data_IF_073520344877
#
_entry.id   IF_073520344877
#
_cell.length_a   1.000
_cell.length_b   1.000
_cell.length_c   1.000
_cell.angle_alpha   90.00
_cell.angle_beta   90.00
_cell.angle_gamma   90.00
#
_symmetry.space_group_name_H-M   'P 1'
#
loop_
_entity.id
_entity.type
_entity.pdbx_description
1 polymer ?
#
# COMPACT_ATOMS: atom_id res chain seq x y z
N UNK A 1 -15.27 27.99 -13.38
CA UNK A 1 -14.92 28.95 -12.01
C UNK A 1 -13.37 28.17 -11.82
N UNK A 2 -12.34 29.00 -11.32
CA UNK A 2 -11.06 28.19 -10.71
C UNK A 2 -11.43 27.15 -9.62
N UNK A 3 -12.43 27.33 -8.84
CA UNK A 3 -12.74 26.17 -8.10
C UNK A 3 -13.78 24.93 -8.61
N UNK A 4 -13.85 25.44 -9.64
CA UNK A 4 -14.82 23.96 -10.18
C UNK A 4 -13.78 22.58 -10.73
N UNK A 5 -12.58 23.83 -11.23
CA UNK A 5 -11.48 22.91 -12.34
C UNK A 5 -10.61 22.07 -10.79
N UNK A 6 -10.55 22.63 -9.87
CA UNK A 6 -9.36 22.36 -8.63
C UNK A 6 -10.54 20.90 -7.78
N UNK A 7 -12.00 21.03 -7.88
CA UNK A 7 -12.71 20.16 -7.27
C UNK A 7 -12.99 19.16 -8.15
N UNK A 8 -13.06 19.12 -9.61
CA UNK A 8 -12.78 18.63 -10.78
C UNK A 8 -11.73 17.42 -10.81
N UNK A 9 -10.00 18.16 -10.37
CA UNK A 9 -9.55 17.59 -10.52
C UNK A 9 -9.14 16.62 -9.51
N UNK A 10 -9.15 16.95 -8.57
CA UNK A 10 -9.47 16.10 -6.68
C UNK A 10 -10.07 15.12 -7.20
N UNK A 11 -11.44 15.01 -7.32
CA UNK A 11 -12.35 13.99 -7.90
C UNK A 11 -11.70 12.77 -8.37
N UNK A 12 -11.49 13.54 -9.71
CA UNK A 12 -10.58 12.62 -11.35
C UNK A 12 -9.40 12.30 -10.70
N UNK A 13 -8.30 12.15 -9.97
CA UNK A 13 -7.01 11.52 -9.50
C UNK A 13 -7.48 10.44 -8.47
N UNK A 14 -8.28 11.07 -7.65
CA UNK A 14 -8.79 10.09 -6.23
C UNK A 14 -9.20 8.92 -6.64
N UNK A 15 -10.34 9.45 -7.47
CA UNK A 15 -11.34 8.53 -7.53
C UNK A 15 -10.24 7.19 -8.21
N UNK A 16 -9.18 7.53 -9.76
CA UNK A 16 -8.49 7.08 -10.38
C UNK A 16 -7.72 5.86 -9.54
N UNK A 17 -6.72 7.02 -9.02
CA UNK A 17 -5.82 5.50 -7.69
C UNK A 17 -6.54 4.97 -7.30
N UNK A 18 -7.60 5.18 -6.68
CA UNK A 18 -8.44 4.08 -5.56
C UNK A 18 -8.72 2.82 -6.49
N UNK A 19 -9.48 3.49 -7.98
CA UNK A 19 -9.26 2.32 -8.63
C UNK A 19 -8.37 1.34 -9.31
N UNK A 20 -6.82 2.15 -9.33
CA UNK A 20 -6.14 1.37 -9.67
C UNK A 20 -5.60 0.64 -8.75
N UNK A 21 -5.59 0.35 -7.56
CA UNK A 21 -5.56 -0.27 -5.82
C UNK A 21 -6.73 -1.54 -6.23
N UNK A 22 -7.79 -1.28 -6.29
CA UNK A 22 -8.86 -1.89 -6.82
C UNK A 22 -8.50 -2.96 -7.20
N UNK A 23 -8.47 -3.01 -8.68
CA UNK A 23 -7.75 -3.27 -9.68
C UNK A 23 -6.63 -4.11 -9.68
N UNK A 24 -5.81 -3.49 -9.00
CA UNK A 24 -4.29 -4.24 -8.53
C UNK A 24 -4.65 -5.82 -7.31
N UNK A 25 -5.74 -4.65 -6.70
CA UNK A 25 -5.92 -6.25 -5.34
C UNK A 25 -6.75 -7.53 -6.39
N UNK A 26 -7.77 -6.91 -6.90
CA UNK A 26 -8.53 -8.16 -7.76
C UNK A 26 -7.44 -8.68 -8.65
N UNK A 27 -6.51 -8.53 -9.59
CA UNK A 27 -5.93 -8.92 -10.61
C UNK A 27 -5.48 -9.94 -9.69
N UNK A 28 -4.17 -9.94 -8.53
CA UNK A 28 -3.94 -10.52 -7.39
C UNK A 28 -4.76 -11.85 -6.91
N UNK A 29 -6.22 -11.42 -6.54
CA UNK A 29 -6.97 -12.31 -6.38
C UNK A 29 -7.48 -13.33 -7.24
N UNK A 30 -7.66 -12.99 -8.73
CA UNK A 30 -8.00 -13.90 -9.60
C UNK A 30 -7.19 -14.30 -10.21
N UNK A 31 -5.47 -14.17 -9.95
CA UNK A 31 -4.48 -14.89 -10.68
C UNK A 31 -3.59 -15.71 -9.73
N UNK A 32 -3.31 -15.08 -8.38
CA UNK A 32 -2.94 -16.25 -7.27
C UNK A 32 -3.13 -17.66 -7.17
N UNK A 33 -4.95 -17.88 -7.09
CA UNK A 33 -5.36 -19.26 -6.38
C UNK A 33 -4.92 -20.21 -8.06
N UNK A 34 -4.55 -19.56 -8.85
CA UNK A 34 -3.85 -20.68 -9.46
C UNK A 34 -2.37 -20.75 -10.57
N UNK A 35 -1.95 -19.53 -9.51
CA UNK A 35 -0.37 -19.87 -10.06
C UNK A 35 0.16 -20.29 -8.80
N UNK A 36 -0.09 -20.01 -7.41
CA UNK A 36 0.09 -20.49 -6.34
C UNK A 36 -0.71 -21.71 -5.44
N UNK A 37 -1.68 -21.82 -5.24
CA UNK A 37 -2.78 -22.85 -4.83
C UNK A 37 -2.54 -22.85 -3.46
N UNK A 38 -2.73 -23.86 -3.10
CA UNK A 38 -2.70 -23.76 -1.47
C UNK A 38 -2.08 -22.72 -0.15
N UNK A 39 -0.92 -22.53 -0.85
CA UNK A 39 0.10 -21.81 -0.35
C UNK A 39 -0.54 -20.05 -0.61
N UNK A 40 -0.97 -19.56 -1.13
CA UNK A 40 -1.81 -18.65 -1.32
C UNK A 40 -3.26 -18.87 -0.60
N UNK A 41 -4.23 -19.65 -0.75
CA UNK A 41 -5.08 -19.86 -0.41
C UNK A 41 -5.22 -19.57 1.46
N UNK A 42 -3.66 -20.20 1.82
CA UNK A 42 -3.86 -20.30 3.28
C UNK A 42 -3.59 -19.07 3.94
N UNK A 43 -3.03 -18.02 2.72
CA UNK A 43 -2.14 -16.73 3.29
C UNK A 43 -3.05 -15.51 2.70
N UNK A 44 -4.26 -15.84 2.24
CA UNK A 44 -5.06 -14.88 1.51
C UNK A 44 -4.92 -13.45 2.51
N UNK A 45 -5.23 -13.67 3.85
CA UNK A 45 -5.73 -12.45 4.47
C UNK A 45 -4.77 -11.48 4.77
N UNK A 46 -3.07 -11.99 5.01
CA UNK A 46 -1.86 -11.06 4.80
C UNK A 46 -1.95 -10.64 3.17
N UNK A 47 -2.23 -10.74 2.33
CA UNK A 47 -2.61 -9.82 1.20
C UNK A 47 -3.58 -8.82 1.30
N UNK A 48 -4.97 -9.04 1.92
CA UNK A 48 -6.31 -8.21 2.43
C UNK A 48 -5.29 -7.48 2.94
N UNK A 49 -4.89 -7.52 3.85
CA UNK A 49 -4.53 -6.32 4.93
C UNK A 49 -3.46 -5.77 4.23
N UNK A 50 -2.78 -6.16 3.78
CA UNK A 50 -1.68 -5.13 3.06
C UNK A 50 -1.85 -4.00 1.92
N UNK A 51 -3.30 -4.57 1.61
CA UNK A 51 -4.08 -4.12 0.33
C UNK A 51 -5.22 -2.32 1.43
N UNK A 52 -5.28 -3.36 2.70
CA UNK A 52 -6.04 -2.55 3.56
C UNK A 52 -4.68 -1.06 3.96
N UNK A 53 -3.70 -1.23 4.42
CA UNK A 53 -2.70 -0.72 4.66
C UNK A 53 -2.48 0.00 3.88
N UNK A 54 -2.37 -0.35 2.65
CA UNK A 54 -1.90 0.48 1.04
C UNK A 54 -3.04 1.72 0.82
N UNK A 55 -4.79 1.04 1.56
CA UNK A 55 -5.44 2.44 1.38
C UNK A 55 -5.42 3.38 2.42
N UNK A 56 -5.35 2.72 3.37
CA UNK A 56 -5.17 3.82 5.13
C UNK A 56 -3.84 4.41 5.25
N UNK A 57 -2.55 4.27 4.42
CA UNK A 57 -1.80 5.26 3.76
C UNK A 57 -2.07 6.63 2.94
N UNK A 58 -2.63 5.83 2.46
CA UNK A 58 -3.45 6.85 1.01
C UNK A 58 -4.61 7.89 1.55
N UNK A 59 -5.35 7.50 2.34
CA UNK A 59 -5.87 8.55 3.05
C UNK A 59 -5.60 9.57 4.14
N UNK A 60 -5.00 8.49 4.98
CA UNK A 60 -4.69 9.09 6.71
C UNK A 60 -3.33 9.45 6.62
N UNK A 61 -2.83 10.25 8.04
CA UNK A 61 -2.02 10.58 8.34
C UNK A 61 -1.23 8.99 9.11
N UNK A 62 -0.32 9.19 9.66
CA UNK A 62 0.42 8.31 10.50
C UNK A 62 0.23 6.67 9.96
N UNK A 63 0.58 6.81 8.77
CA UNK A 63 1.22 4.82 8.57
C UNK A 63 2.47 5.11 8.65
N UNK A 64 3.36 4.10 8.51
CA UNK A 64 4.78 4.29 7.47
C UNK A 64 4.52 3.17 6.77
N UNK A 65 4.56 3.41 5.82
CA UNK A 65 4.09 2.65 4.65
C UNK A 65 5.04 1.45 4.27
N UNK A 66 6.65 1.95 4.65
CA UNK A 66 7.49 0.82 4.64
C UNK A 66 8.02 0.11 5.56
N UNK A 67 7.20 0.30 6.80
CA UNK A 67 7.45 -0.93 7.70
C UNK A 67 6.11 -1.31 7.45
N UNK A 68 4.90 -1.21 6.43
CA UNK A 68 3.60 -1.87 6.67
C UNK A 68 4.14 -3.05 5.27
N UNK A 69 4.94 -2.37 4.62
CA UNK A 69 5.41 -3.59 3.78
C UNK A 69 6.40 -4.34 4.23
N UNK A 70 7.33 -4.17 5.03
CA UNK A 70 8.29 -4.86 5.56
C UNK A 70 7.57 -5.90 6.49
N UNK A 71 6.59 -5.37 7.13
CA UNK A 71 5.80 -6.54 8.28
C UNK A 71 5.34 -7.44 7.21
N UNK A 72 4.40 -6.99 6.23
CA UNK A 72 3.88 -8.37 5.04
C UNK A 72 5.10 -9.39 4.75
N UNK A 73 5.94 -8.73 3.85
CA UNK A 73 7.23 -9.49 3.86
C UNK A 73 7.74 -10.73 5.19
N UNK A 74 7.56 -10.44 5.58
CA UNK A 74 8.34 -11.16 7.56
C UNK A 74 7.30 -12.09 7.81
N UNK A 75 5.86 -11.54 7.53
CA UNK A 75 4.71 -12.82 7.99
C UNK A 75 4.82 -13.60 7.00
N UNK A 76 4.92 -13.11 5.83
CA UNK A 76 4.32 -13.96 4.47
C UNK A 76 6.02 -15.23 4.12
N UNK A 77 7.13 -14.29 4.78
CA UNK A 77 8.39 -15.55 4.92
C UNK A 77 7.72 -16.57 5.63
N UNK A 78 7.50 -16.48 7.36
CA UNK A 78 7.49 -16.98 8.26
C UNK A 78 6.37 -17.99 7.61
N UNK A 79 5.26 -17.78 7.18
CA UNK A 79 3.99 -19.05 6.96
C UNK A 79 4.75 -19.52 5.73
N UNK A 80 4.70 -18.82 4.82
CA UNK A 80 5.84 -19.93 3.84
C UNK A 80 6.70 -20.74 3.81
N UNK A 81 7.53 -20.80 4.95
CA UNK A 81 8.44 -21.22 5.15
C UNK A 81 8.04 -22.52 6.43
N UNK A 82 6.98 -21.97 7.11
CA UNK A 82 6.56 -23.51 7.87
C UNK A 82 5.76 -24.15 7.22
N UNK A 83 4.80 -23.48 5.64
CA UNK A 83 3.97 -24.58 4.92
C UNK A 83 4.78 -25.36 3.88
N UNK A 84 5.87 -24.70 3.76
CA UNK A 84 6.91 -25.61 2.82
C UNK A 84 7.94 -26.67 3.51
N UNK A 85 8.36 -26.54 4.90
CA UNK A 85 8.95 -26.92 5.56
C UNK A 85 7.96 -28.24 7.21
N UNK A 86 6.44 -28.79 6.37
CA UNK A 86 5.62 -29.49 6.90
C UNK A 86 6.64 -30.20 8.25
N UNK A 87 7.25 -31.51 7.43
CA UNK A 87 8.31 -32.25 8.06
C UNK A 87 9.20 -31.69 9.49
N UNK A 88 9.28 -30.42 9.35
CA UNK A 88 10.38 -29.90 10.90
C UNK A 88 9.14 -29.58 11.89
N UNK A 89 9.56 -29.37 13.09
CA UNK A 89 9.29 -28.92 13.98
C UNK A 89 10.16 -27.41 13.89
N UNK A 90 9.66 -26.36 13.64
CA UNK A 90 10.11 -25.17 13.54
C UNK A 90 9.77 -24.35 14.59
N UNK A 91 10.35 -23.78 15.78
CA UNK A 91 10.26 -23.10 17.05
C UNK A 91 10.15 -21.84 16.72
N UNK A 92 9.81 -20.51 17.25
CA UNK A 92 9.73 -18.99 16.96
C UNK A 92 11.10 -18.84 16.85
N UNK A 93 12.03 -19.40 17.51
CA UNK A 93 13.42 -18.82 17.79
C UNK A 93 14.31 -19.34 16.77
N UNK A 94 13.83 -20.37 15.65
CA UNK A 94 14.48 -20.85 14.80
C UNK A 94 13.75 -19.28 13.60
N UNK A 95 12.78 -19.18 13.54
CA UNK A 95 11.74 -18.34 12.27
C UNK A 95 12.33 -17.10 12.60
N UNK A 96 12.89 -16.36 13.95
CA UNK A 96 13.29 -15.29 14.39
C UNK A 96 14.68 -14.72 13.87
N UNK A 97 15.81 -16.19 14.01
CA UNK A 97 16.68 -16.35 12.82
C UNK A 97 16.57 -16.68 11.26
N UNK A 98 15.54 -16.63 10.84
CA UNK A 98 15.13 -16.78 9.53
C UNK A 98 15.19 -15.40 9.68
N UNK A 99 13.94 -14.87 9.69
CA UNK A 99 14.04 -13.13 9.60
C UNK A 99 14.90 -12.26 9.58
N UNK A 100 15.99 -12.60 10.59
CA UNK A 100 17.24 -12.15 11.13
C UNK A 100 17.91 -11.98 9.41
N UNK A 101 18.07 -13.19 9.40
CA UNK A 101 19.05 -13.43 7.83
C UNK A 101 18.29 -13.08 6.38
N UNK A 102 17.31 -12.78 6.53
CA UNK A 102 16.57 -12.39 5.67
C UNK A 102 16.92 -11.55 4.24
N UNK A 103 17.55 -9.98 4.54
CA UNK A 103 18.31 -9.21 4.01
C UNK A 103 19.48 -10.26 3.22
N UNK A 104 19.86 -10.56 3.83
CA UNK A 104 21.69 -11.28 2.81
C UNK A 104 21.18 -12.56 1.93
N UNK A 105 19.70 -13.32 2.33
CA UNK A 105 19.44 -14.25 1.67
C UNK A 105 18.57 -14.03 0.62
N UNK A 106 18.14 -13.17 0.65
CA UNK A 106 16.57 -12.33 0.08
C UNK A 106 15.88 -13.69 -0.76
N UNK A 107 15.09 -14.44 0.11
CA UNK A 107 14.02 -15.37 0.06
C UNK A 107 13.40 -15.33 -1.59
N UNK A 108 12.95 -13.98 -1.60
CA UNK A 108 11.53 -13.12 -2.34
C UNK A 108 12.31 -12.70 -3.54
N UNK A 109 13.94 -12.76 -3.52
CA UNK A 109 14.88 -11.84 -4.46
C UNK A 109 14.82 -10.50 -3.73
N UNK A 110 14.88 -9.61 -5.16
CA UNK A 110 14.89 -8.26 -5.01
C UNK A 110 13.28 -7.26 -4.55
N UNK A 111 12.75 -8.43 -5.49
CA UNK A 111 10.64 -8.21 -5.55
C UNK A 111 10.36 -7.02 -3.79
N UNK A 112 10.99 -7.25 -2.78
CA UNK A 112 10.49 -7.11 -1.58
C UNK A 112 11.05 -4.87 -2.05
N UNK A 113 12.53 -5.29 -2.15
CA UNK A 113 13.03 -3.99 -2.04
C UNK A 113 12.43 -3.27 -3.47
N UNK A 114 11.99 -3.52 -4.02
CA UNK A 114 11.72 -2.93 -5.50
C UNK A 114 10.29 -2.50 -5.43
N UNK A 115 9.48 -3.48 -4.54
CA UNK A 115 7.91 -2.76 -4.14
C UNK A 115 7.83 -1.91 -3.39
N UNK A 116 8.83 -1.65 -2.54
CA UNK A 116 8.86 -1.47 -1.57
C UNK A 116 9.55 0.32 -1.93
N UNK A 117 10.47 0.66 -3.07
CA UNK A 117 11.06 1.67 -3.26
C UNK A 117 10.20 2.22 -4.23
N UNK A 118 9.50 1.67 -5.46
CA UNK A 118 8.07 2.15 -6.22
C UNK A 118 6.83 2.40 -5.44
N UNK A 119 6.48 1.62 -4.63
CA UNK A 119 5.15 2.08 -3.58
C UNK A 119 5.56 3.21 -2.96
N UNK A 120 6.51 3.32 -2.44
CA UNK A 120 6.53 4.56 -1.38
C UNK A 120 6.51 5.75 -2.01
N UNK A 121 7.58 5.82 -3.54
CA UNK A 121 7.71 7.03 -3.87
C UNK A 121 6.38 7.04 -4.86
N UNK A 122 5.40 6.00 -5.52
CA UNK A 122 4.24 6.71 -5.71
C UNK A 122 3.15 6.62 -5.26
N UNK A 123 3.33 6.34 -4.01
CA UNK A 123 1.80 6.67 -2.92
C UNK A 123 2.44 8.03 -2.38
N UNK A 124 4.01 8.18 -2.10
CA UNK A 124 4.34 9.66 -1.53
C UNK A 124 4.11 10.50 -3.21
N UNK A 125 3.69 10.78 -4.22
CA UNK A 125 3.78 11.36 -4.87
C UNK A 125 2.19 11.51 -5.02
N UNK A 126 1.05 10.67 -5.55
CA UNK A 126 -0.26 10.91 -5.76
C UNK A 126 -0.87 11.23 -4.09
N UNK A 127 -0.70 11.33 -3.61
CA UNK A 127 -1.06 11.93 -1.79
C UNK A 127 -0.61 12.99 -2.05
N UNK A 128 0.49 13.47 -2.20
CA UNK A 128 1.03 14.99 -2.22
C UNK A 128 0.35 15.59 -3.43
N UNK A 129 0.05 15.09 -4.52
CA UNK A 129 -0.33 15.74 -5.59
C UNK A 129 -2.00 16.33 -5.22
N UNK A 130 -2.81 15.23 -4.58
CA UNK A 130 -4.26 14.80 -4.23
C UNK A 130 -4.53 15.99 -2.77
N UNK A 131 -3.44 16.02 -1.77
CA UNK A 131 -3.63 16.79 -0.73
C UNK A 131 -3.69 17.98 -1.33
N UNK A 132 -2.25 18.22 -2.41
CA UNK A 132 -2.13 19.67 -2.88
C UNK A 132 -3.54 20.12 -3.56
N UNK A 133 -4.34 19.76 -4.63
CA UNK A 133 -5.49 20.24 -5.05
C UNK A 133 -6.34 20.25 -4.29
N UNK A 134 -6.82 19.63 -2.77
CA UNK A 134 -7.74 20.34 -2.01
C UNK A 134 -6.84 21.13 -0.83
N UNK A 135 -5.90 21.76 -0.57
CA UNK A 135 -5.36 22.59 -0.37
C UNK A 135 -5.83 23.86 -1.04
N UNK A 136 -5.26 23.97 -2.57
CA UNK A 136 -5.57 24.73 -3.49
C UNK A 136 -7.03 25.24 -3.50
N UNK A 137 -7.81 24.34 -3.34
CA UNK A 137 -9.39 24.51 -3.49
C UNK A 137 -9.99 25.27 -2.17
N UNK A 138 -8.99 25.07 -0.98
CA UNK A 138 -9.45 25.76 0.00
C UNK A 138 -9.10 27.06 0.46
N UNK A 139 -8.28 27.56 -0.09
CA UNK A 139 -6.85 28.89 -0.42
C UNK A 139 -8.09 29.32 -0.94
N UNK A 140 -8.52 29.05 -2.51
CA UNK A 140 -8.90 29.92 -3.34
C UNK A 140 -10.46 30.04 -2.99
N UNK A 141 -11.13 29.10 -2.02
CA UNK A 141 -12.67 29.75 -1.68
C UNK A 141 -12.65 30.84 -0.17
N UNK A 142 -11.48 30.62 0.52
CA UNK A 142 -11.07 31.69 1.64
C UNK A 142 -10.95 32.93 0.67
N UNK A 143 -9.84 33.06 0.48
CA UNK A 143 -9.55 34.25 -0.63
C UNK A 143 -10.96 34.57 -1.11
N UNK A 144 -11.92 34.07 -2.00
CA UNK A 144 -13.29 34.52 -2.64
C UNK A 144 -14.27 35.32 -1.69
N UNK A 145 -14.30 34.49 -0.44
CA UNK A 145 -15.25 34.66 0.66
C UNK A 145 -14.49 36.08 1.38
N UNK A 146 -13.70 36.45 1.31
CA UNK A 146 -12.60 37.86 2.01
C UNK A 146 -12.80 38.84 1.11
N UNK A 147 -12.86 38.33 -0.39
CA UNK A 147 -13.42 39.69 -1.13
C UNK A 147 -14.23 39.96 -1.30
N UNK A 148 -15.63 39.18 -0.83
CA UNK A 148 -16.60 39.25 -1.56
C UNK A 148 -16.95 40.24 0.49
N UNK A 149 -16.76 40.08 0.88
CA UNK A 149 -16.82 40.72 2.66
C UNK A 149 -16.49 41.99 2.98
N UNK A 150 -15.50 42.94 1.63
CA UNK A 150 -14.65 44.09 1.78
C UNK A 150 -15.21 45.02 0.29
N UNK A 151 -16.48 44.30 0.12
CA UNK A 151 -17.38 45.14 -0.68
C UNK A 151 -18.89 45.10 0.20
#
# INVERSE_FOLDING_TARGET
SVQIIFTAQYKNFDGYFQELLNKSEKALYDTFPGMYGDLYLQNVQLFKDLYSELRHYYRGPNINLEEALNEFWTHLLERLFKLINPQYQLPDEYMDCIVKHSEQHKPFGEIPRDLKLKATRAFIAVRSFVQGLGVGNDVVRKVSKKTMRKY
#
